data_IF_824324301048
#
_entry.id   IF_824324301048
#
_cell.length_a   1.000
_cell.length_b   1.000
_cell.length_c   1.000
_cell.angle_alpha   90.00
_cell.angle_beta   90.00
_cell.angle_gamma   90.00
#
_symmetry.space_group_name_H-M   'P 1'
#
loop_
_entity.id
_entity.type
_entity.pdbx_description
1 polymer ?
#
# COMPACT_ATOMS: atom_id res chain seq x y z
N UNK A 1 44.39 -3.77 3.80
CA UNK A 1 43.76 -2.41 4.73
C UNK A 1 42.06 -3.22 4.46
N UNK A 2 42.07 -4.28 5.30
CA UNK A 2 41.02 -5.49 5.24
C UNK A 2 39.42 -4.96 5.82
N UNK A 3 39.08 -4.59 4.96
CA UNK A 3 37.73 -4.81 5.56
C UNK A 3 37.02 -6.10 6.08
N UNK A 4 36.25 -5.27 7.32
CA UNK A 4 36.26 -6.80 8.14
C UNK A 4 35.33 -7.52 8.08
N UNK A 5 35.20 -8.95 8.20
CA UNK A 5 34.07 -9.77 7.94
C UNK A 5 32.58 -9.76 8.83
N UNK A 6 32.73 -8.71 9.28
CA UNK A 6 31.67 -8.20 10.33
C UNK A 6 30.56 -7.55 9.72
N UNK A 7 30.67 -7.02 8.68
CA UNK A 7 29.05 -5.56 8.14
C UNK A 7 28.34 -6.74 7.29
N UNK A 8 29.27 -8.12 6.99
CA UNK A 8 28.44 -8.92 6.20
C UNK A 8 27.27 -9.97 6.80
N UNK A 9 27.45 -9.90 8.12
CA UNK A 9 26.17 -10.59 9.09
C UNK A 9 25.29 -9.61 9.49
N UNK A 10 24.52 -8.30 9.32
CA UNK A 10 23.61 -7.51 9.83
C UNK A 10 22.19 -7.62 8.42
N UNK A 11 22.97 -8.31 6.95
CA UNK A 11 21.63 -8.53 6.27
C UNK A 11 20.93 -9.57 6.06
N UNK A 12 21.63 -10.41 6.88
CA UNK A 12 21.37 -12.47 6.94
C UNK A 12 20.71 -12.52 7.87
N UNK A 13 20.22 -11.91 9.30
CA UNK A 13 19.18 -11.99 10.61
C UNK A 13 18.18 -11.85 10.35
N UNK A 14 17.37 -12.76 9.79
CA UNK A 14 15.98 -12.51 9.50
C UNK A 14 15.84 -12.86 10.98
N UNK A 15 15.63 -12.33 12.36
CA UNK A 15 14.89 -12.20 13.25
C UNK A 15 13.61 -12.29 13.05
N UNK A 16 13.30 -13.97 13.39
CA UNK A 16 11.51 -14.08 12.92
C UNK A 16 10.84 -13.57 14.39
N UNK A 17 10.15 -12.96 14.14
CA UNK A 17 9.39 -12.25 15.68
C UNK A 17 8.20 -13.57 16.03
N UNK A 18 9.22 -13.89 16.68
CA UNK A 18 8.20 -14.83 17.57
C UNK A 18 6.93 -14.63 17.77
N UNK A 19 6.01 -14.69 17.10
CA UNK A 19 4.32 -14.81 17.41
C UNK A 19 4.35 -16.08 17.63
N UNK A 20 4.21 -16.15 19.35
CA UNK A 20 3.56 -17.55 19.32
C UNK A 20 2.13 -17.70 18.64
N UNK A 21 1.72 -18.74 17.52
CA UNK A 21 0.97 -18.92 17.22
C UNK A 21 -0.26 -19.29 18.70
N UNK A 22 -1.03 -18.20 18.67
CA UNK A 22 -2.41 -18.05 19.32
C UNK A 22 -2.87 -19.32 18.54
N UNK A 23 -3.23 -20.30 19.57
CA UNK A 23 -4.24 -21.40 18.32
C UNK A 23 -5.78 -20.79 17.78
N UNK A 24 -5.95 -21.27 16.75
CA UNK A 24 -7.38 -20.57 16.50
C UNK A 24 -8.60 -21.05 17.15
N UNK A 25 -8.69 -20.00 18.23
CA UNK A 25 -9.77 -20.61 19.32
C UNK A 25 -9.65 -19.54 20.80
N UNK A 26 -10.90 -18.33 20.43
CA UNK A 26 -11.16 -17.70 21.55
C UNK A 26 -10.41 -16.49 21.16
N UNK A 27 -10.89 -15.51 20.26
CA UNK A 27 -11.10 -14.23 20.07
C UNK A 27 -11.68 -14.24 21.28
N UNK A 28 -11.04 -12.94 22.62
CA UNK A 28 -11.62 -12.68 23.51
C UNK A 28 -12.21 -11.67 22.89
N UNK A 29 -13.79 -11.54 23.54
CA UNK A 29 -15.16 -10.96 23.41
C UNK A 29 -14.88 -9.91 23.78
N UNK A 30 -14.73 -8.84 22.60
CA UNK A 30 -14.23 -7.76 23.15
C UNK A 30 -12.82 -7.06 22.10
N UNK A 31 -12.44 -7.94 21.89
CA UNK A 31 -11.05 -7.27 20.87
C UNK A 31 -11.22 -7.38 19.46
N UNK A 32 -11.79 -6.31 19.05
CA UNK A 32 -11.93 -5.86 17.40
C UNK A 32 -10.47 -5.67 16.83
N UNK A 33 -10.35 -7.01 15.86
CA UNK A 33 -8.87 -6.95 15.04
C UNK A 33 -9.57 -7.43 13.54
N UNK A 34 -8.66 -6.71 12.41
CA UNK A 34 -8.94 -6.57 11.02
C UNK A 34 -9.29 -8.04 10.68
N UNK A 35 -9.81 -8.32 9.61
CA UNK A 35 -10.79 -9.08 9.78
C UNK A 35 -9.77 -9.66 7.95
N UNK A 36 -9.84 -11.30 8.36
CA UNK A 36 -9.42 -11.86 6.98
C UNK A 36 -9.32 -10.86 5.24
N UNK A 37 -8.14 -10.93 4.53
CA UNK A 37 -8.03 -9.91 3.50
C UNK A 37 -7.04 -10.52 2.77
N UNK A 38 -7.33 -10.01 1.19
CA UNK A 38 -6.44 -10.09 -0.44
C UNK A 38 -6.25 -8.53 -0.82
N UNK A 39 -4.69 -8.65 -0.86
CA UNK A 39 -4.62 -7.45 -1.42
C UNK A 39 -4.96 -6.12 -1.03
N UNK A 40 -4.87 -6.27 0.23
CA UNK A 40 -4.28 -5.09 1.32
C UNK A 40 -2.68 -4.49 1.46
N UNK A 41 -3.10 -3.42 1.98
CA UNK A 41 -1.47 -3.08 1.99
C UNK A 41 -0.80 -2.75 3.57
N UNK A 42 0.16 -2.90 3.77
CA UNK A 42 0.75 -2.90 4.93
C UNK A 42 2.19 -1.50 4.98
N UNK A 43 2.27 -0.86 5.69
CA UNK A 43 3.15 0.24 6.29
C UNK A 43 3.38 0.36 7.67
N UNK A 44 4.67 0.65 7.91
CA UNK A 44 5.20 0.80 9.58
C UNK A 44 5.75 1.88 9.81
N UNK A 45 5.80 2.44 11.06
CA UNK A 45 6.81 3.41 11.30
C UNK A 45 7.38 2.30 12.57
N UNK A 46 8.15 3.29 13.39
CA UNK A 46 8.91 2.55 14.22
C UNK A 46 7.68 1.81 15.71
N UNK A 47 6.71 2.55 15.83
CA UNK A 47 5.81 2.10 16.98
C UNK A 47 4.48 1.36 16.40
N UNK A 48 4.06 1.46 15.20
CA UNK A 48 2.98 0.93 14.76
C UNK A 48 2.85 0.22 12.99
N UNK A 49 2.30 -0.97 13.07
CA UNK A 49 2.06 -1.32 11.64
C UNK A 49 0.61 -0.81 11.30
N UNK A 50 0.72 -0.31 10.13
CA UNK A 50 -1.08 0.28 9.53
C UNK A 50 -1.09 -0.86 8.56
N UNK A 51 -2.49 -1.53 8.26
CA UNK A 51 -2.99 -2.04 7.34
C UNK A 51 -4.36 -1.14 6.50
N UNK A 52 -4.28 -1.06 5.59
CA UNK A 52 -5.29 -0.93 4.85
C UNK A 52 -5.76 -1.10 3.63
N UNK A 53 -7.21 -1.10 3.41
CA UNK A 53 -7.87 -1.85 2.10
C UNK A 53 -7.76 -3.08 2.12
N UNK A 54 -7.75 -3.95 1.21
CA UNK A 54 -8.20 -5.24 1.22
C UNK A 54 -9.49 -5.72 0.39
N UNK A 55 -9.97 -7.01 0.19
CA UNK A 55 -10.78 -7.34 -0.50
C UNK A 55 -11.31 -8.86 0.07
N UNK A 56 -12.64 -8.97 0.60
CA UNK A 56 -12.52 -10.79 1.03
C UNK A 56 -14.29 -10.51 0.56
N UNK A 57 -14.42 -11.72 -0.60
CA UNK A 57 -15.79 -12.36 -0.93
C UNK A 57 -16.56 -13.09 -0.04
N UNK A 58 -16.21 -13.71 0.82
CA UNK A 58 -16.36 -14.23 2.34
C UNK A 58 -16.93 -13.84 3.25
N UNK A 59 -16.66 -12.37 3.43
CA UNK A 59 -16.40 -11.46 4.82
C UNK A 59 -18.62 -11.30 4.30
N UNK A 60 -18.80 -11.22 6.03
CA UNK A 60 -20.48 -11.73 6.07
C UNK A 60 -20.99 -10.07 5.05
N UNK A 61 -21.76 -10.23 4.27
CA UNK A 61 -23.03 -9.62 3.64
C UNK A 61 -23.48 -9.14 4.42
N UNK A 62 -23.67 -9.02 5.98
CA UNK A 62 -24.38 -8.56 7.22
C UNK A 62 -24.14 -7.12 7.14
N UNK A 63 -23.46 -5.94 6.18
CA UNK A 63 -23.98 -5.01 6.08
C UNK A 63 -25.31 -4.42 5.27
N UNK A 64 -25.85 -6.07 4.57
CA UNK A 64 -26.69 -5.82 3.54
C UNK A 64 -26.52 -5.89 2.31
N UNK A 65 -27.75 -5.79 1.41
CA UNK A 65 -27.46 -4.73 0.05
C UNK A 65 -27.10 -3.52 0.03
N UNK A 66 -26.71 -2.96 1.15
CA UNK A 66 -26.49 -1.33 1.29
C UNK A 66 -25.18 -1.24 1.63
N UNK A 67 -24.20 -2.41 2.11
CA UNK A 67 -22.79 -1.81 2.33
C UNK A 67 -22.22 -1.94 0.70
N UNK A 68 -22.39 -0.46 0.39
CA UNK A 68 -21.77 -0.01 -0.89
C UNK A 68 -19.91 -0.40 -0.80
N UNK A 69 -19.35 -0.65 0.23
CA UNK A 69 -18.06 -1.01 0.23
C UNK A 69 -17.57 -2.97 -0.17
N UNK A 70 -19.10 -3.19 -0.19
CA UNK A 70 -18.95 -5.17 0.05
C UNK A 70 -18.15 -5.60 -1.34
N UNK A 71 -17.37 -6.16 -1.63
CA UNK A 71 -16.36 -6.99 -0.53
C UNK A 71 -15.07 -6.39 -0.42
N UNK A 72 -14.90 -5.15 -0.77
CA UNK A 72 -13.87 -4.05 -0.20
C UNK A 72 -13.81 -3.88 1.37
N UNK A 73 -12.71 -3.67 2.00
CA UNK A 73 -12.35 -2.91 3.16
C UNK A 73 -12.02 -1.24 2.98
N UNK A 74 -12.90 -0.74 3.43
CA UNK A 74 -12.72 1.18 3.89
C UNK A 74 -12.09 1.21 4.61
N UNK A 75 -11.33 0.72 5.48
CA UNK A 75 -11.06 0.67 6.81
C UNK A 75 -8.88 1.24 7.04
N UNK A 76 -9.12 1.35 8.11
CA UNK A 76 -7.75 2.16 7.91
C UNK A 76 -7.39 1.68 10.01
N UNK A 77 -6.36 -0.15 9.89
CA UNK A 77 -6.06 -0.75 11.07
C UNK A 77 -4.52 -0.20 11.31
N UNK A 78 -4.64 -0.29 12.70
CA UNK A 78 -3.24 0.06 13.65
C UNK A 78 -2.95 -0.91 14.54
N UNK A 79 -1.82 -1.80 14.31
CA UNK A 79 -1.33 -2.34 15.14
C UNK A 79 -0.35 -1.93 15.89
N UNK A 80 -0.03 -2.12 17.30
CA UNK A 80 0.93 -0.99 18.09
C UNK A 80 2.03 -1.93 18.91
N UNK A 81 3.04 -1.73 18.28
CA UNK A 81 4.24 -3.09 18.63
C UNK A 81 4.23 -3.39 20.14
N UNK A 82 4.57 -2.27 20.91
CA UNK A 82 5.08 -2.99 21.82
C UNK A 82 3.74 -3.01 23.38
N UNK A 83 2.55 -2.67 22.47
CA UNK A 83 1.18 -3.44 23.74
C UNK A 83 0.47 -4.50 22.95
N UNK A 84 0.99 -4.71 21.78
CA UNK A 84 0.37 -6.01 21.24
C UNK A 84 -1.10 -5.86 20.40
N UNK A 85 -1.78 -4.44 20.65
CA UNK A 85 -2.84 -4.53 20.41
C UNK A 85 -3.53 -3.52 18.86
N UNK A 86 -4.59 -4.32 18.70
CA UNK A 86 -4.74 -3.74 17.53
C UNK A 86 -5.90 -2.61 17.17
N UNK A 87 -6.16 -1.42 17.11
CA UNK A 87 -7.14 -0.65 16.72
C UNK A 87 -7.50 0.00 15.65
N UNK A 88 -9.04 -0.07 15.32
CA UNK A 88 -8.97 0.46 13.78
C UNK A 88 -9.48 2.12 14.33
N UNK A 89 -8.48 2.71 13.21
CA UNK A 89 -8.45 4.24 13.27
C UNK A 89 -9.64 4.87 12.24
N UNK A 90 -10.53 5.30 13.19
CA UNK A 90 -11.41 6.36 12.73
C UNK A 90 -10.90 7.39 11.76
N UNK A 91 -11.40 7.46 10.49
CA UNK A 91 -11.13 8.70 9.65
C UNK A 91 -11.95 9.29 8.86
N UNK A 92 -11.49 10.26 8.26
CA UNK A 92 -12.68 11.10 7.49
C UNK A 92 -12.16 11.19 6.34
N UNK A 93 -12.76 12.24 5.56
CA UNK A 93 -12.43 12.55 4.28
C UNK A 93 -12.29 12.00 3.06
N UNK A 94 -11.11 12.15 1.73
CA UNK A 94 -11.29 11.72 0.68
C UNK A 94 -11.08 9.99 0.45
N UNK A 95 -11.55 9.33 1.13
CA UNK A 95 -10.98 7.90 0.98
C UNK A 95 -10.72 7.39 -0.32
N UNK A 96 -9.96 6.38 -1.09
CA UNK A 96 -9.83 6.02 -1.90
C UNK A 96 -11.30 4.68 -2.84
N UNK A 97 -11.38 4.58 -3.22
CA UNK A 97 -12.43 3.54 -3.58
C UNK A 97 -11.95 2.04 -4.31
N UNK A 98 -10.83 2.64 -4.95
CA UNK A 98 -9.98 1.41 -5.68
C UNK A 98 -8.89 0.38 -4.71
N UNK A 99 -10.10 0.13 -3.42
CA UNK A 99 -9.43 -0.80 -2.23
C UNK A 99 -8.70 -1.62 -2.20
N UNK A 100 -8.40 -2.42 -3.60
CA UNK A 100 -7.87 -3.81 -3.67
C UNK A 100 -5.76 -3.89 -4.52
N UNK A 101 -4.91 -4.18 -3.96
CA UNK A 101 -3.96 -4.03 -4.48
C UNK A 101 -3.68 -2.93 -5.11
N UNK A 102 -3.86 -1.72 -4.49
CA UNK A 102 -2.95 -0.20 -4.39
C UNK A 102 -1.97 -0.82 -3.94
N UNK A 103 -0.87 0.54 -4.09
CA UNK A 103 0.27 0.92 -3.58
C UNK A 103 0.37 1.53 -2.14
N UNK A 104 1.10 1.26 -1.48
CA UNK A 104 1.29 2.15 0.14
C UNK A 104 2.38 2.70 0.17
N UNK A 105 2.81 3.94 0.93
CA UNK A 105 4.18 4.14 1.93
C UNK A 105 3.98 4.92 2.71
N UNK A 106 4.63 4.92 3.89
CA UNK A 106 4.64 5.94 5.20
C UNK A 106 5.60 6.86 5.08
N UNK A 107 5.35 8.42 5.02
CA UNK A 107 6.12 9.13 5.50
C UNK A 107 5.83 10.17 6.06
N UNK A 108 6.75 9.99 7.47
CA UNK A 108 6.23 10.81 8.47
C UNK A 108 4.92 10.64 8.93
N UNK A 109 4.00 10.92 9.20
CA UNK A 109 2.53 11.03 9.67
C UNK A 109 1.98 10.76 8.34
N UNK A 110 2.34 10.45 7.19
CA UNK A 110 1.27 10.89 6.16
C UNK A 110 1.58 9.39 5.68
N UNK A 111 0.24 8.56 5.52
CA UNK A 111 0.38 7.60 4.41
C UNK A 111 0.04 7.97 3.47
N UNK A 112 0.56 7.76 1.95
CA UNK A 112 0.40 7.88 0.74
C UNK A 112 -0.11 6.25 0.08
N UNK A 113 -1.52 6.58 -0.73
CA UNK A 113 -2.19 5.46 -1.13
C UNK A 113 -2.09 5.67 -2.85
N UNK A 114 -1.53 4.82 -3.75
CA UNK A 114 -1.68 5.29 -5.09
C UNK A 114 -1.97 3.62 -5.99
N UNK A 115 -3.29 4.34 -6.96
CA UNK A 115 -3.31 2.96 -7.82
C UNK A 115 -4.60 2.23 -7.17
N UNK A 116 -4.46 0.89 -7.51
CA UNK A 116 -5.58 -0.45 -6.66
C UNK A 116 -6.62 -0.31 -8.09
N UNK A 117 -7.74 -1.43 -7.53
CA UNK A 117 -9.36 -1.81 -8.23
C UNK A 117 -9.77 -1.76 -7.48
N UNK A 118 -10.88 -1.23 -7.97
CA UNK A 118 -11.75 -1.62 -7.11
C UNK A 118 -13.03 -2.17 -7.78
N UNK A 119 -14.55 -2.34 -7.69
CA UNK A 119 -15.45 -3.42 -8.00
C UNK A 119 -15.91 -2.43 -9.76
N UNK A 120 -15.92 -3.33 -10.61
CA UNK A 120 -15.57 -4.38 -11.32
C UNK A 120 -13.68 -4.56 -11.41
N UNK A 121 -13.43 -5.49 -10.77
CA UNK A 121 -11.79 -5.78 -10.67
C UNK A 121 -11.37 -5.61 -12.17
N UNK A 122 -10.43 -5.00 -11.84
CA UNK A 122 -9.21 -4.68 -13.54
C UNK A 122 -9.94 -3.96 -14.28
N UNK A 123 -11.44 -3.28 -14.55
CA UNK A 123 -11.75 -2.27 -14.93
C UNK A 123 -12.29 -1.05 -14.20
N UNK A 124 -12.32 -0.87 -13.02
CA UNK A 124 -12.38 0.22 -12.05
C UNK A 124 -11.02 0.50 -11.50
N UNK A 125 -10.32 0.69 -11.90
CA UNK A 125 -8.71 1.12 -11.56
C UNK A 125 -8.48 3.12 -11.34
N UNK A 126 -7.99 3.02 -10.53
CA UNK A 126 -7.06 4.29 -10.19
C UNK A 126 -5.34 4.95 -10.72
N UNK A 127 -5.39 6.15 -10.82
CA UNK A 127 -4.35 6.56 -10.81
C UNK A 127 -3.96 8.10 -10.12
N UNK A 128 -4.92 7.72 -8.94
CA UNK A 128 -5.15 9.21 -8.01
C UNK A 128 -4.13 8.96 -6.62
N UNK A 129 -3.88 9.94 -5.93
CA UNK A 129 -2.74 10.00 -4.96
C UNK A 129 -3.57 10.20 -3.43
N UNK A 130 -4.12 9.23 -2.65
CA UNK A 130 -4.84 9.46 -1.75
C UNK A 130 -3.59 9.56 -0.43
N UNK A 131 -3.73 10.81 0.06
CA UNK A 131 -3.01 10.85 1.50
C UNK A 131 -4.05 10.58 2.47
N UNK A 132 -3.48 10.01 3.25
CA UNK A 132 -3.92 9.87 5.31
C UNK A 132 -3.18 10.44 6.06
N UNK A 133 -3.31 11.65 6.83
CA UNK A 133 -2.56 11.83 7.39
C UNK A 133 -2.87 11.14 9.05
N UNK A 134 -2.14 10.10 9.52
CA UNK A 134 -3.04 9.36 10.68
C UNK A 134 -2.46 9.97 11.92
N UNK A 135 -1.85 11.31 12.23
CA UNK A 135 -2.32 11.69 13.45
C UNK A 135 -3.19 12.55 13.19
N UNK A 136 -3.71 13.47 12.43
CA UNK A 136 -4.85 13.87 12.32
C UNK A 136 -6.32 13.13 12.14
N UNK A 137 -6.04 11.74 11.11
CA UNK A 137 -7.28 10.66 10.89
C UNK A 137 -7.96 11.25 9.93
N UNK A 138 -6.82 11.86 9.18
CA UNK A 138 -7.85 12.64 7.88
C UNK A 138 -7.10 12.58 6.33
N UNK A 139 -8.02 12.05 5.35
CA UNK A 139 -7.53 11.70 4.15
C UNK A 139 -7.82 12.29 3.39
N UNK A 140 -7.16 13.07 1.84
CA UNK A 140 -7.20 14.12 1.25
C UNK A 140 -6.65 13.25 -0.19
N UNK A 141 -7.71 13.77 -0.98
CA UNK A 141 -7.12 13.65 -2.62
C UNK A 141 -6.18 14.55 -2.65
N UNK A 142 -4.83 14.35 -3.33
CA UNK A 142 -3.67 15.13 -3.71
C UNK A 142 -3.70 15.71 -5.19
N UNK A 143 -4.31 17.02 -5.37
CA UNK A 143 -4.39 17.13 -6.90
C UNK A 143 -3.08 16.96 -7.40
N UNK A 144 -2.66 16.29 -8.20
CA UNK A 144 -1.36 16.16 -9.10
C UNK A 144 -1.42 16.33 -10.12
N UNK A 145 -0.73 17.38 -10.92
CA UNK A 145 -0.84 17.82 -12.61
C UNK A 145 0.68 16.80 -13.46
N UNK A 146 0.71 17.31 -14.77
CA UNK A 146 1.59 16.40 -15.43
C UNK A 146 1.76 15.24 -16.09
N UNK A 147 2.47 14.16 -16.47
CA UNK A 147 2.23 12.77 -17.24
C UNK A 147 2.19 12.15 -15.99
N UNK A 148 0.85 11.89 -15.44
CA UNK A 148 0.48 11.04 -14.72
C UNK A 148 0.72 9.63 -14.93
N UNK A 149 0.82 8.38 -14.35
CA UNK A 149 0.63 7.02 -14.87
C UNK A 149 -0.54 6.89 -15.19
N UNK A 150 -0.78 5.54 -16.22
CA UNK A 150 -2.16 4.61 -16.44
C UNK A 150 -2.80 4.31 -15.20
N UNK A 151 -4.44 4.47 -15.05
CA UNK A 151 -4.65 3.66 -14.15
C UNK A 151 -4.73 2.29 -14.56
N UNK A 152 -4.22 1.50 -13.51
CA UNK A 152 -3.74 0.49 -13.29
C UNK A 152 -3.53 0.00 -11.40
N UNK A 153 -3.04 -1.27 -11.75
CA UNK A 153 -3.21 -1.95 -10.19
C UNK A 153 -1.94 -2.81 -10.05
N UNK A 154 -1.63 -2.95 -8.59
CA UNK A 154 -0.28 -4.07 -8.31
C UNK A 154 1.33 -3.28 -8.67
N UNK A 155 1.09 -2.23 -8.30
CA UNK A 155 2.56 -1.13 -8.56
C UNK A 155 2.99 -1.58 -7.79
N UNK A 156 4.77 -1.19 -7.89
CA UNK A 156 5.52 -0.74 -6.76
C UNK A 156 5.80 0.61 -6.48
N UNK A 157 5.99 1.28 -5.59
CA UNK A 157 5.98 2.67 -4.84
C UNK A 157 7.36 2.70 -3.46
N UNK A 158 7.63 3.64 -3.83
CA UNK A 158 9.26 4.23 -2.65
C UNK A 158 8.66 5.98 -2.67
N UNK A 159 9.36 6.07 -1.62
CA UNK A 159 9.94 7.49 -1.71
C UNK A 159 11.39 7.53 -1.40
N UNK A 160 11.63 8.78 -2.21
CA UNK A 160 13.63 8.91 -2.06
C UNK A 160 13.53 10.13 -2.18
N UNK A 161 14.00 11.07 -1.21
CA UNK A 161 14.36 12.49 -1.54
C UNK A 161 13.30 13.55 -1.67
N UNK A 162 11.88 13.44 -1.26
CA UNK A 162 11.03 14.15 -1.78
C UNK A 162 10.53 13.99 -2.36
N UNK A 163 10.54 13.20 -3.60
CA UNK A 163 9.99 12.32 -4.78
C UNK A 163 9.28 11.11 -4.58
N UNK A 164 8.12 10.72 -4.99
CA UNK A 164 7.42 9.73 -5.05
C UNK A 164 7.76 8.68 -6.22
N UNK A 165 8.03 7.51 -6.21
CA UNK A 165 8.23 7.04 -7.32
C UNK A 165 7.45 5.67 -7.91
N UNK A 166 7.03 5.76 -8.93
CA UNK A 166 5.89 4.49 -9.28
C UNK A 166 6.23 3.51 -10.58
N UNK A 167 6.66 1.96 -10.40
CA UNK A 167 6.68 1.14 -11.23
C UNK A 167 6.41 0.09 -11.35
N UNK A 168 5.89 0.21 -12.65
CA UNK A 168 4.96 -0.57 -12.95
C UNK A 168 3.50 -1.16 -12.96
N UNK A 169 2.88 -2.70 -12.74
CA UNK A 169 1.58 -2.36 -12.62
C UNK A 169 0.45 -3.52 -13.97
N UNK A 170 -0.76 -3.86 -13.27
CA UNK A 170 -1.38 -4.49 -15.11
C UNK A 170 -2.48 -4.10 -14.82
N UNK A 171 -3.63 -4.11 -15.82
CA UNK A 171 -4.82 -4.37 -16.20
C UNK A 171 -5.28 -5.43 -16.22
N UNK A 172 -4.53 -6.33 -15.65
CA UNK A 172 -4.99 -7.73 -15.41
C UNK A 172 -4.58 -8.85 -17.21
N UNK A 173 -4.49 -7.68 -18.11
CA UNK A 173 -4.61 -8.05 -19.29
C UNK A 173 -2.75 -7.75 -19.81
N UNK A 174 -2.29 -6.73 -19.78
CA UNK A 174 -1.43 -6.40 -19.62
C UNK A 174 -0.37 -5.33 -18.77
N UNK A 175 0.71 -6.16 -18.66
CA UNK A 175 1.99 -5.61 -17.43
C UNK A 175 2.55 -3.89 -18.17
N UNK A 176 2.85 -3.14 -17.58
CA UNK A 176 3.64 -1.74 -17.86
C UNK A 176 4.86 -2.26 -16.80
N UNK A 177 6.24 -1.67 -17.45
CA UNK A 177 7.11 -1.37 -16.59
C UNK A 177 7.78 -0.47 -16.55
N UNK A 178 6.74 1.08 -16.40
CA UNK A 178 6.95 2.33 -16.88
C UNK A 178 7.65 2.86 -15.42
N UNK A 179 8.31 3.31 -15.30
CA UNK A 179 8.60 4.50 -14.17
C UNK A 179 8.61 5.32 -14.00
N UNK A 180 7.20 6.25 -13.15
CA UNK A 180 6.89 7.38 -13.30
C UNK A 180 7.70 7.93 -11.69
N UNK A 181 8.05 9.50 -11.76
CA UNK A 181 8.18 10.24 -10.49
C UNK A 181 7.42 11.08 -10.53
N UNK A 182 6.57 11.57 -8.89
CA UNK A 182 5.86 12.65 -8.67
C UNK A 182 6.96 13.28 -7.47
N UNK A 183 7.00 14.44 -7.55
CA UNK A 183 7.62 15.86 -6.86
C UNK A 183 6.51 16.48 -5.83
N UNK A 184 6.49 15.73 -4.84
CA UNK A 184 5.38 15.69 -3.80
C UNK A 184 5.57 17.67 -3.06
N UNK A 185 6.02 18.37 -3.77
CA UNK A 185 6.35 19.66 -3.51
C UNK A 185 5.44 20.50 -4.56
N UNK A 186 5.93 20.18 -5.42
CA UNK A 186 5.51 20.77 -6.60
C UNK A 186 4.37 20.19 -7.11
N UNK A 187 4.10 19.09 -6.92
CA UNK A 187 3.13 18.22 -7.15
C UNK A 187 2.90 17.01 -8.92
N UNK A 188 4.02 17.50 -9.02
CA UNK A 188 3.92 17.23 -11.06
C UNK A 188 4.53 15.71 -11.16
N UNK A 189 4.06 14.92 -11.90
CA UNK A 189 4.38 13.92 -12.57
C UNK A 189 5.39 13.90 -13.86
N UNK A 190 5.70 13.49 -13.75
CA UNK A 190 6.82 12.83 -15.20
C UNK A 190 7.14 11.58 -15.45
N UNK A 191 7.40 11.02 -16.68
CA UNK A 191 7.80 9.77 -17.02
C UNK A 191 8.78 10.01 -17.21
N UNK A 192 9.55 8.33 -16.89
CA UNK A 192 11.01 8.57 -16.61
C UNK A 192 11.57 7.40 -17.59
N UNK A 193 11.79 7.91 -18.80
CA UNK A 193 12.49 7.09 -19.91
C UNK A 193 14.02 6.66 -19.25
N UNK A 194 14.29 5.08 -19.28
CA UNK A 194 15.42 4.66 -19.27
C UNK A 194 16.50 5.19 -20.51
N UNK A 195 17.55 5.45 -20.06
CA UNK A 195 18.50 5.87 -21.19
C UNK A 195 19.16 4.30 -21.25
N UNK A 196 19.18 3.52 -21.08
CA UNK A 196 20.15 2.05 -21.38
C UNK A 196 19.92 2.02 -23.26
N UNK A 197 21.71 1.57 -22.66
CA UNK A 197 22.25 1.53 -24.69
C UNK A 197 21.41 0.21 -25.12
N UNK A 198 21.47 -0.18 -26.65
CA UNK A 198 20.37 -1.24 -26.95
C UNK A 198 20.97 -2.27 -26.49
N UNK A 199 22.23 -2.78 -26.17
CA UNK A 199 22.80 -3.86 -25.34
C UNK A 199 22.64 -4.41 -24.18
N UNK A 200 22.04 -3.44 -23.31
CA UNK A 200 22.18 -3.90 -22.24
C UNK A 200 20.94 -4.57 -22.35
N UNK A 201 19.76 -5.11 -23.01
CA UNK A 201 18.43 -6.11 -23.03
C UNK A 201 19.18 -7.56 -22.87
N UNK A 202 19.43 -7.91 -22.32
CA UNK A 202 18.64 -9.55 -22.30
C UNK A 202 17.83 -10.41 -23.68
N UNK A 203 18.72 -11.10 -24.46
CA UNK A 203 17.36 -11.33 -25.40
C UNK A 203 16.64 -12.04 -25.08
N UNK A 204 15.16 -11.40 -25.98
CA UNK A 204 13.99 -11.97 -25.73
C UNK A 204 13.78 -13.29 -25.39
N UNK A 205 12.85 -14.22 -24.23
CA UNK A 205 13.43 -15.28 -23.84
C UNK A 205 11.66 -15.70 -23.85
#
# INVERSE_FOLDING_TARGET
MSRTEDDRRLLNTFEKLACRPSPQRDILAGQRTPTARSGHRCVADNTNLYVFGGYNPDYDESGGSENEDYPLFRELWRFHFATGQWQQIQTEGYMPTELASMSAVLHGNNLLVFGGTGIPFGENNSNDVHVCNVKYKRWALLNCRGKKPNRIYGQAMVIINGFLYVFGGTTGYNYSTDLHRLDLTSREWIYLKPNNPPDDFPEER
#
